data_IF_769061488907
#
_entry.id   IF_769061488907
#
_cell.length_a   1.000
_cell.length_b   1.000
_cell.length_c   1.000
_cell.angle_alpha   90.00
_cell.angle_beta   90.00
_cell.angle_gamma   90.00
#
_symmetry.space_group_name_H-M   'P 1'
#
loop_
_entity.id
_entity.type
_entity.pdbx_description
1 polymer ?
#
# COMPACT_ATOMS: atom_id res chain seq x y z
N UNK A 1 18.31 58.93 -51.47
CA UNK A 1 17.77 57.50 -51.57
C UNK A 1 17.68 56.59 -49.90
N UNK A 2 16.90 56.77 -49.35
CA UNK A 2 15.19 56.27 -48.97
C UNK A 2 15.30 54.74 -48.76
N UNK A 3 15.34 54.47 -47.33
CA UNK A 3 14.54 53.05 -46.70
C UNK A 3 15.37 51.69 -47.08
N UNK A 4 15.23 51.15 -46.23
CA UNK A 4 14.46 50.70 -44.94
C UNK A 4 14.92 50.48 -43.69
N UNK A 5 13.95 50.81 -42.75
CA UNK A 5 13.56 50.66 -41.84
C UNK A 5 12.72 49.16 -41.28
N UNK A 6 13.11 48.67 -40.05
CA UNK A 6 11.56 47.45 -39.41
C UNK A 6 12.13 46.24 -40.23
N UNK A 7 12.39 45.07 -39.07
CA UNK A 7 11.22 44.74 -38.04
C UNK A 7 12.31 44.23 -36.93
N UNK A 8 12.61 44.47 -35.89
CA UNK A 8 13.64 43.57 -34.91
C UNK A 8 12.69 44.20 -33.15
N UNK A 9 11.61 44.00 -33.57
CA UNK A 9 11.16 44.52 -32.07
C UNK A 9 9.74 43.74 -32.16
N UNK A 10 10.02 42.60 -31.35
CA UNK A 10 8.59 41.38 -30.58
C UNK A 10 9.65 39.92 -30.48
N UNK A 11 10.00 40.28 -29.79
CA UNK A 11 10.35 38.83 -29.35
C UNK A 11 11.37 38.29 -28.17
N UNK A 12 10.61 39.32 -26.69
CA UNK A 12 11.38 39.43 -25.47
C UNK A 12 10.00 39.71 -24.83
N UNK A 13 9.22 38.94 -24.40
CA UNK A 13 7.67 38.81 -24.06
C UNK A 13 6.99 37.79 -23.96
N UNK A 14 7.84 36.80 -24.18
CA UNK A 14 6.97 34.92 -24.33
C UNK A 14 8.12 34.71 -22.48
N UNK A 15 9.32 35.20 -22.63
CA UNK A 15 10.08 34.19 -21.74
C UNK A 15 10.10 34.77 -20.21
N UNK A 16 9.36 35.80 -20.08
CA UNK A 16 9.35 36.53 -18.85
C UNK A 16 7.69 35.88 -17.77
N UNK A 17 7.05 35.48 -19.02
CA UNK A 17 5.59 35.24 -18.60
C UNK A 17 5.62 33.79 -17.68
N UNK A 18 6.55 32.84 -18.64
CA UNK A 18 6.50 31.22 -17.93
C UNK A 18 7.44 31.46 -16.79
N UNK A 19 8.71 32.22 -16.81
CA UNK A 19 9.24 32.54 -15.46
C UNK A 19 8.88 33.37 -14.41
N UNK A 20 7.74 34.32 -14.26
CA UNK A 20 7.17 35.05 -13.53
C UNK A 20 6.09 34.02 -12.36
N UNK A 21 5.92 33.04 -13.41
CA UNK A 21 4.41 31.94 -13.37
C UNK A 21 5.27 31.11 -12.51
N UNK A 22 6.15 30.63 -12.76
CA UNK A 22 7.02 29.43 -11.92
C UNK A 22 7.09 30.06 -10.50
N UNK A 23 8.02 31.55 -10.42
CA UNK A 23 8.45 32.34 -9.41
C UNK A 23 7.24 32.43 -8.49
N UNK A 24 6.23 32.70 -9.27
CA UNK A 24 5.14 33.02 -8.15
C UNK A 24 3.98 31.49 -7.89
N UNK A 25 4.18 30.40 -8.12
CA UNK A 25 3.84 29.30 -7.88
C UNK A 25 4.60 28.77 -6.92
N UNK A 26 5.84 28.66 -7.10
CA UNK A 26 6.79 28.31 -5.83
C UNK A 26 6.72 29.20 -4.51
N UNK A 27 6.25 30.68 -4.73
CA UNK A 27 6.25 31.44 -3.83
C UNK A 27 4.64 30.90 -2.67
N UNK A 28 3.83 31.10 -3.83
CA UNK A 28 2.68 30.41 -3.73
C UNK A 28 2.95 29.39 -2.01
N UNK A 29 3.20 27.82 -2.68
CA UNK A 29 3.59 26.41 -2.31
C UNK A 29 4.69 26.83 -0.78
N UNK A 30 5.62 28.09 -0.92
CA UNK A 30 6.13 27.77 0.58
C UNK A 30 5.43 28.81 1.35
N UNK A 31 4.24 29.78 1.07
CA UNK A 31 3.97 30.48 2.25
C UNK A 31 2.53 29.43 3.02
N UNK A 32 2.12 28.55 1.53
CA UNK A 32 1.39 27.81 2.23
C UNK A 32 1.83 26.33 3.45
N UNK A 33 2.87 26.35 2.71
CA UNK A 33 3.74 25.23 3.38
C UNK A 33 4.13 25.73 5.53
N UNK A 34 4.57 27.22 5.54
CA UNK A 34 4.65 27.74 6.55
C UNK A 34 3.73 28.01 7.28
N UNK A 35 2.33 28.05 6.96
CA UNK A 35 1.68 28.44 7.54
C UNK A 35 0.86 26.86 8.02
N UNK A 36 0.73 25.93 7.08
CA UNK A 36 1.27 24.79 8.17
C UNK A 36 1.76 24.04 8.48
N UNK A 37 2.65 24.11 8.60
CA UNK A 37 3.91 24.24 10.00
C UNK A 37 3.35 24.69 11.18
N UNK A 38 3.53 25.65 11.48
CA UNK A 38 2.75 26.71 12.35
C UNK A 38 1.61 25.77 12.83
N UNK A 39 0.30 25.65 12.23
CA UNK A 39 -0.51 25.11 12.51
C UNK A 39 -0.47 23.58 13.27
N UNK A 40 0.37 23.00 12.30
CA UNK A 40 0.63 21.43 13.01
C UNK A 40 1.57 21.40 14.21
N UNK A 41 2.28 22.15 14.48
CA UNK A 41 3.17 22.56 15.65
C UNK A 41 3.09 22.59 16.39
N UNK A 42 1.21 23.88 16.55
CA UNK A 42 0.35 24.23 17.40
C UNK A 42 -0.25 23.18 18.06
N UNK A 43 -0.80 21.99 16.84
CA UNK A 43 -1.58 20.71 17.40
C UNK A 43 -0.92 19.77 18.12
N UNK A 44 0.28 19.69 17.43
CA UNK A 44 1.17 18.33 18.10
C UNK A 44 2.11 19.06 19.46
N UNK A 45 2.01 20.34 19.70
CA UNK A 45 2.59 20.57 20.57
C UNK A 45 4.48 20.48 20.40
N UNK A 46 4.79 20.86 19.39
CA UNK A 46 6.08 20.60 18.70
C UNK A 46 6.72 21.76 17.74
N UNK A 47 8.22 21.81 17.86
CA UNK A 47 9.12 22.57 16.88
C UNK A 47 9.55 22.28 15.57
N UNK A 48 8.61 21.15 14.91
CA UNK A 48 9.58 20.61 13.81
C UNK A 48 9.92 22.17 12.87
N UNK A 49 10.80 21.58 12.11
CA UNK A 49 10.87 23.04 11.11
C UNK A 49 11.85 22.29 10.01
N UNK A 50 11.17 20.81 9.36
CA UNK A 50 11.99 20.84 8.15
C UNK A 50 12.01 21.19 6.91
N UNK A 51 13.22 21.22 6.28
CA UNK A 51 13.37 21.76 4.83
C UNK A 51 12.58 21.72 3.94
N UNK A 52 11.90 22.59 2.81
CA UNK A 52 10.78 22.14 1.93
C UNK A 52 11.61 22.42 0.89
N UNK A 53 11.64 21.17 -0.08
CA UNK A 53 11.89 20.89 -0.94
C UNK A 53 11.28 21.01 -2.25
N UNK A 54 10.93 21.69 -3.42
CA UNK A 54 10.16 21.47 -4.68
C UNK A 54 10.56 20.94 -5.54
N UNK A 55 10.37 19.69 -6.23
CA UNK A 55 10.84 18.68 -7.20
C UNK A 55 9.91 18.68 -8.30
N UNK A 56 9.85 18.03 -9.64
CA UNK A 56 8.64 17.79 -10.61
C UNK A 56 8.86 16.37 -10.33
N UNK A 57 7.69 15.49 -11.12
CA UNK A 57 7.45 14.31 -11.59
C UNK A 57 8.77 13.32 -11.75
N UNK A 58 9.78 14.39 -12.83
CA UNK A 58 10.31 13.82 -13.39
C UNK A 58 11.55 13.57 -12.42
N UNK A 59 12.10 14.25 -11.65
CA UNK A 59 13.29 14.10 -10.72
C UNK A 59 12.74 13.08 -9.72
N UNK A 60 11.31 12.61 -8.93
CA UNK A 60 11.11 11.74 -9.04
C UNK A 60 11.35 10.00 -9.23
N UNK A 61 10.85 10.41 -10.09
CA UNK A 61 11.17 8.95 -11.36
C UNK A 61 12.60 8.51 -11.59
N UNK A 62 13.31 9.67 -11.76
CA UNK A 62 14.96 9.58 -12.13
C UNK A 62 15.72 8.74 -10.42
N UNK A 63 14.71 9.41 -9.35
CA UNK A 63 15.75 9.21 -7.87
C UNK A 63 15.19 7.81 -7.66
N UNK A 64 13.44 7.43 -8.08
CA UNK A 64 12.93 6.22 -6.94
C UNK A 64 12.57 4.86 -8.12
N UNK A 65 12.63 5.32 -9.83
CA UNK A 65 12.33 4.24 -10.73
C UNK A 65 12.72 3.11 -11.06
N UNK A 66 13.66 2.86 -9.80
CA UNK A 66 14.65 1.32 -9.63
C UNK A 66 13.79 0.27 -9.70
N UNK A 67 14.01 -0.97 -10.40
CA UNK A 67 12.90 -1.96 -10.38
C UNK A 67 13.87 -2.97 -9.46
N UNK A 68 12.52 -4.31 -8.85
CA UNK A 68 13.23 -5.56 -8.63
C UNK A 68 12.76 -6.69 -9.12
N UNK A 69 13.09 -7.42 -9.32
CA UNK A 69 12.69 -8.55 -10.53
C UNK A 69 11.79 -9.32 -9.26
N UNK A 70 12.04 -9.65 -8.34
CA UNK A 70 11.76 -10.78 -7.69
C UNK A 70 10.37 -10.47 -7.05
N UNK A 71 10.11 -8.75 -6.75
CA UNK A 71 9.03 -8.71 -6.42
C UNK A 71 7.88 -9.08 -7.59
N UNK A 72 7.81 -8.71 -8.89
CA UNK A 72 7.09 -9.04 -9.67
C UNK A 72 6.48 -10.69 -9.62
N UNK A 73 7.59 -11.24 -9.76
CA UNK A 73 7.79 -13.05 -9.68
C UNK A 73 6.68 -12.91 -8.68
N UNK A 74 6.95 -12.72 -7.64
CA UNK A 74 5.91 -12.99 -6.23
C UNK A 74 4.47 -12.52 -6.52
N UNK A 75 4.00 -11.31 -7.07
CA UNK A 75 2.64 -10.77 -7.44
C UNK A 75 2.03 -11.52 -8.97
N UNK A 76 3.34 -12.12 -9.70
CA UNK A 76 2.49 -13.04 -10.88
C UNK A 76 2.44 -14.66 -10.49
N UNK A 77 3.20 -15.20 -9.93
CA UNK A 77 2.97 -16.07 -8.82
C UNK A 77 1.71 -16.13 -8.26
N UNK A 78 1.07 -15.23 -7.51
CA UNK A 78 0.60 -14.97 -6.37
C UNK A 78 -1.16 -14.98 -7.11
N UNK A 79 -0.85 -14.56 -8.76
CA UNK A 79 -1.98 -14.32 -9.44
C UNK A 79 -3.01 -12.80 -9.22
N UNK A 80 -1.82 -12.18 -8.23
CA UNK A 80 -2.60 -10.96 -8.35
C UNK A 80 -2.21 -9.69 -9.86
N UNK A 81 -1.25 -10.16 -10.84
CA UNK A 81 -0.54 -9.64 -11.71
C UNK A 81 -0.93 -10.81 -13.20
N UNK A 82 -1.23 -10.33 -14.40
CA UNK A 82 -1.07 -11.46 -15.45
C UNK A 82 0.83 -11.31 -15.80
N UNK A 83 0.47 -12.44 -16.65
CA UNK A 83 2.11 -13.09 -17.34
C UNK A 83 2.77 -12.05 -17.98
N UNK A 84 2.46 -11.16 -18.33
CA UNK A 84 2.58 -10.25 -19.53
C UNK A 84 2.76 -8.77 -18.82
N UNK A 85 2.68 -9.06 -17.55
CA UNK A 85 2.81 -7.60 -16.85
C UNK A 85 3.78 -6.95 -17.17
N UNK A 86 3.95 -5.52 -16.57
CA UNK A 86 5.49 -5.16 -15.74
C UNK A 86 5.76 -3.73 -15.66
N UNK A 87 6.31 -3.85 -14.85
CA UNK A 87 5.98 -3.08 -13.59
C UNK A 87 6.62 -1.79 -13.67
N UNK A 88 7.67 -1.60 -14.75
CA UNK A 88 8.36 -0.37 -14.79
C UNK A 88 6.96 0.82 -15.10
N UNK A 89 6.11 0.35 -15.95
CA UNK A 89 5.02 1.09 -16.41
C UNK A 89 4.33 1.84 -14.93
N UNK A 90 3.71 0.33 -14.14
CA UNK A 90 3.24 0.84 -13.07
C UNK A 90 3.85 1.64 -11.90
N UNK A 91 5.19 1.33 -11.58
CA UNK A 91 5.88 2.14 -10.48
C UNK A 91 5.93 3.77 -11.21
N UNK A 92 6.47 3.47 -12.59
CA UNK A 92 6.01 5.06 -13.10
C UNK A 92 5.29 5.98 -12.69
N UNK A 93 3.87 5.48 -13.18
CA UNK A 93 2.19 6.22 -12.87
C UNK A 93 2.56 6.37 -11.16
N UNK A 94 2.78 5.41 -10.27
CA UNK A 94 2.57 5.38 -9.24
C UNK A 94 3.64 6.50 -8.21
N UNK A 95 5.22 6.51 -8.81
CA UNK A 95 5.73 7.98 -8.70
C UNK A 95 5.55 9.11 -9.49
N UNK A 96 4.80 9.44 -10.14
CA UNK A 96 4.10 10.47 -11.00
C UNK A 96 3.16 10.72 -10.04
N UNK A 97 2.09 9.85 -9.74
CA UNK A 97 1.47 10.28 -8.46
C UNK A 97 1.42 11.45 -7.26
N UNK A 98 2.45 11.28 -6.89
CA UNK A 98 2.99 11.84 -5.56
C UNK A 98 2.84 13.24 -5.61
N UNK A 99 2.22 13.94 -4.38
CA UNK A 99 2.11 15.66 -4.13
C UNK A 99 2.84 15.85 -3.06
N UNK A 100 2.89 14.90 -2.18
CA UNK A 100 4.49 15.89 -1.06
C UNK A 100 4.37 14.51 -0.88
N UNK A 101 6.05 14.25 -0.66
CA UNK A 101 7.08 13.21 0.44
C UNK A 101 7.64 13.73 1.34
N UNK A 102 7.92 13.02 2.87
CA UNK A 102 8.86 12.96 3.77
C UNK A 102 9.75 11.94 3.48
N UNK A 103 11.21 12.85 3.45
CA UNK A 103 12.36 11.77 3.00
C UNK A 103 14.03 12.32 3.71
N UNK A 104 14.88 11.80 4.30
CA UNK A 104 15.24 12.47 4.95
C UNK A 104 15.30 13.65 6.19
N UNK A 105 14.39 13.61 6.79
CA UNK A 105 13.79 14.44 7.72
C UNK A 105 13.90 15.93 6.56
N UNK A 106 13.39 16.01 5.06
CA UNK A 106 13.12 17.12 4.78
C UNK A 106 11.55 16.95 3.73
N UNK A 107 10.91 17.68 4.01
CA UNK A 107 9.67 17.25 3.17
C UNK A 107 9.74 17.83 1.57
N UNK A 108 9.68 17.14 0.93
CA UNK A 108 9.02 17.07 -0.74
C UNK A 108 8.07 17.35 -1.21
N UNK A 109 7.76 18.50 -2.32
CA UNK A 109 6.40 18.69 -2.95
C UNK A 109 6.33 18.78 -4.24
N UNK A 110 5.72 18.16 -5.21
CA UNK A 110 5.53 17.57 -6.17
C UNK A 110 4.96 18.98 -7.10
N UNK A 111 5.79 19.77 -7.60
CA UNK A 111 4.94 21.01 -8.34
C UNK A 111 3.87 20.32 -9.07
N UNK A 112 4.21 19.12 -10.46
CA UNK A 112 2.94 18.93 -11.19
C UNK A 112 1.70 18.51 -10.65
N UNK A 113 1.91 18.00 -9.62
CA UNK A 113 0.64 17.56 -8.92
C UNK A 113 0.09 18.36 -7.73
N UNK A 114 0.37 19.67 -7.56
CA UNK A 114 0.47 20.83 -6.74
C UNK A 114 -1.45 21.13 -6.97
N UNK A 115 -2.26 20.34 -5.76
CA UNK A 115 -3.21 21.72 -5.83
C UNK A 115 -3.65 22.19 -3.98
N UNK A 116 -3.63 23.57 -4.35
CA UNK A 116 -4.06 24.79 -3.49
C UNK A 116 -4.97 24.28 -2.32
N UNK A 117 -6.53 23.38 -2.89
CA UNK A 117 -7.76 22.84 -1.96
C UNK A 117 -6.59 21.75 -1.08
N UNK A 118 -6.17 21.03 -1.28
CA UNK A 118 -5.88 20.00 -0.81
C UNK A 118 -4.34 20.15 0.06
N UNK A 119 -3.81 21.03 -0.47
CA UNK A 119 -1.91 20.74 -0.37
C UNK A 119 -1.62 20.88 1.39
N UNK A 120 -2.63 21.95 1.98
CA UNK A 120 -2.36 21.85 3.51
C UNK A 120 -2.29 20.63 4.15
N UNK A 121 -3.69 20.38 3.88
CA UNK A 121 -3.67 18.28 4.78
C UNK A 121 -2.97 17.70 3.98
N UNK A 122 -2.58 17.66 2.68
CA UNK A 122 -1.30 16.79 2.83
C UNK A 122 0.02 17.09 3.10
N UNK A 123 0.49 18.77 3.28
CA UNK A 123 1.27 18.82 4.29
C UNK A 123 1.32 18.32 5.70
N UNK A 124 0.14 18.49 6.45
CA UNK A 124 -0.08 17.58 7.71
C UNK A 124 0.32 16.56 8.12
N UNK A 125 -0.19 15.59 6.76
CA UNK A 125 -0.04 14.33 6.78
C UNK A 125 1.41 13.99 6.44
N UNK A 126 2.97 15.02 6.32
CA UNK A 126 3.87 14.97 5.97
C UNK A 126 4.50 15.38 7.44
N UNK A 127 4.22 16.12 7.92
CA UNK A 127 4.65 16.56 9.05
C UNK A 127 4.33 15.50 10.57
N UNK A 128 2.92 14.72 10.50
CA UNK A 128 2.65 13.91 11.01
C UNK A 128 3.82 12.37 11.21
N UNK A 129 4.33 12.02 9.75
CA UNK A 129 5.19 11.27 9.57
C UNK A 129 6.74 11.33 10.41
N UNK A 130 7.02 12.86 10.35
CA UNK A 130 8.29 13.28 10.71
C UNK A 130 7.85 13.21 12.41
N UNK A 131 6.85 13.75 12.82
CA UNK A 131 6.21 13.48 14.55
C UNK A 131 6.10 11.83 14.76
N UNK A 132 5.77 11.17 14.09
CA UNK A 132 6.22 9.54 14.16
C UNK A 132 7.35 8.81 13.88
N UNK A 133 8.61 9.57 13.73
CA UNK A 133 9.77 9.22 13.42
C UNK A 133 10.72 9.01 15.23
N UNK A 134 9.99 9.29 16.23
CA UNK A 134 10.09 9.36 18.06
C UNK A 134 9.49 7.84 18.12
N UNK A 135 9.06 7.49 17.74
CA UNK A 135 7.72 6.11 18.33
C UNK A 135 8.86 4.61 17.86
N UNK A 136 9.92 4.83 16.86
CA UNK A 136 10.51 3.78 16.43
C UNK A 136 9.55 2.33 16.07
N UNK A 137 8.45 2.65 15.65
CA UNK A 137 7.72 1.59 14.64
C UNK A 137 8.47 0.64 13.99
N UNK A 138 8.17 -0.84 14.62
CA UNK A 138 9.03 -1.83 13.65
C UNK A 138 8.14 -2.84 13.96
N UNK A 139 8.40 -3.86 12.62
CA UNK A 139 7.85 -5.13 12.45
C UNK A 139 8.94 -6.19 12.10
N UNK A 140 7.61 -7.25 12.09
CA UNK A 140 9.19 -8.58 12.10
C UNK A 140 9.43 -8.82 10.96
N UNK A 141 9.61 -7.74 9.57
CA UNK A 141 10.02 -8.38 8.25
C UNK A 141 9.29 -8.99 7.43
N UNK A 142 8.05 -9.52 7.66
CA UNK A 142 6.97 -9.74 6.70
C UNK A 142 6.26 -9.53 5.60
N UNK A 143 5.87 -9.35 5.53
CA UNK A 143 4.77 -8.98 4.03
C UNK A 143 3.59 -8.20 5.19
N UNK A 144 2.71 -9.42 6.18
CA UNK A 144 1.78 -9.26 7.30
C UNK A 144 2.34 -8.23 7.83
N UNK A 145 3.73 -8.45 8.43
CA UNK A 145 4.13 -7.49 9.64
C UNK A 145 4.81 -6.19 8.95
N UNK A 146 4.96 -5.83 7.93
CA UNK A 146 5.19 -4.29 7.04
C UNK A 146 4.21 -4.09 6.54
N UNK A 147 2.74 -4.51 6.26
CA UNK A 147 1.40 -3.96 6.00
C UNK A 147 0.85 -3.82 7.32
N UNK A 148 0.90 -4.31 8.46
CA UNK A 148 0.32 -3.50 9.41
C UNK A 148 1.02 -2.33 10.07
N UNK A 149 2.54 -2.48 10.12
CA UNK A 149 3.43 -1.38 10.22
C UNK A 149 2.82 -0.47 9.59
N UNK A 150 2.74 -0.21 8.37
CA UNK A 150 2.47 0.71 7.20
C UNK A 150 1.20 1.24 7.25
N UNK A 151 0.11 0.63 7.78
CA UNK A 151 -1.31 0.46 8.44
C UNK A 151 -1.42 1.93 9.86
N UNK A 152 -0.23 1.48 10.63
CA UNK A 152 -0.11 2.43 11.84
C UNK A 152 0.38 3.61 11.38
N UNK A 153 1.84 3.62 10.97
CA UNK A 153 2.29 4.91 9.98
C UNK A 153 0.83 5.58 9.02
N UNK A 154 0.55 4.76 7.84
CA UNK A 154 -0.56 5.98 7.19
C UNK A 154 -1.51 6.53 7.62
N UNK A 155 -1.91 5.33 8.29
CA UNK A 155 -3.41 5.62 9.24
C UNK A 155 -4.07 6.64 10.18
N UNK A 156 -2.95 7.01 10.79
CA UNK A 156 -2.41 8.06 11.92
C UNK A 156 -2.39 8.87 10.94
N UNK A 157 -1.66 8.67 10.15
CA UNK A 157 -0.82 10.47 9.52
C UNK A 157 -2.64 10.87 8.49
N UNK A 158 -3.10 9.97 8.32
CA UNK A 158 -4.45 10.12 7.30
C UNK A 158 -5.93 10.99 8.12
N UNK A 159 -5.52 10.35 9.57
CA UNK A 159 -6.45 10.57 10.65
C UNK A 159 -6.11 12.29 11.13
N UNK A 160 -4.78 12.57 11.56
CA UNK A 160 -4.54 13.59 11.95
C UNK A 160 -4.46 14.50 11.01
N UNK A 161 -4.30 14.14 9.71
CA UNK A 161 -4.32 15.50 8.89
C UNK A 161 -5.60 16.08 8.56
N UNK A 162 -6.64 15.51 8.51
CA UNK A 162 -7.52 15.32 8.24
C UNK A 162 -8.51 16.33 9.92
N UNK A 163 -8.13 15.91 10.63
CA UNK A 163 -8.63 16.75 12.49
C UNK A 163 -7.70 18.08 12.24
N UNK A 164 -6.68 18.51 11.67
CA UNK A 164 -6.41 19.56 11.66
C UNK A 164 -6.48 20.52 10.80
N UNK A 165 -7.25 19.34 9.18
CA UNK A 165 -7.72 20.26 8.13
C UNK A 165 -9.30 20.80 8.79
N UNK A 166 -10.01 20.46 9.99
CA UNK A 166 -11.52 20.45 10.21
C UNK A 166 -11.94 19.66 9.41
N UNK A 167 -11.72 18.49 8.66
CA UNK A 167 -12.38 17.85 7.67
C UNK A 167 -13.07 17.03 8.39
N UNK A 168 -14.17 16.01 8.07
CA UNK A 168 -15.00 15.18 8.37
C UNK A 168 -14.20 13.70 8.22
N UNK A 169 -14.46 12.83 9.25
CA UNK A 169 -13.45 11.71 9.31
C UNK A 169 -14.62 10.24 10.11
N UNK A 170 -14.92 9.22 8.89
CA UNK A 170 -15.56 8.60 9.52
C UNK A 170 -14.97 7.25 8.42
N UNK A 171 -15.26 5.44 8.85
CA UNK A 171 -14.79 4.79 8.54
C UNK A 171 -14.82 4.24 6.40
N UNK A 172 -14.22 4.37 6.27
CA UNK A 172 -14.37 3.97 4.98
C UNK A 172 -13.99 2.54 4.43
N UNK A 173 -15.04 2.23 3.15
CA UNK A 173 -14.88 1.28 3.04
C UNK A 173 -14.31 0.76 1.86
N UNK A 174 -13.82 -0.49 1.34
CA UNK A 174 -13.02 -1.40 0.47
C UNK A 174 -13.91 -1.47 -0.93
N UNK A 175 -13.13 -0.35 -1.96
CA UNK A 175 -13.35 -0.29 -3.14
C UNK A 175 -13.59 -2.19 -3.59
N UNK A 176 -14.47 -2.42 -4.43
CA UNK A 176 -14.70 -3.80 -4.67
C UNK A 176 -12.97 -4.28 -5.87
N UNK A 177 -13.24 -5.41 -5.69
CA UNK A 177 -11.91 -5.95 -6.00
C UNK A 177 -11.87 -6.50 -7.19
N UNK A 178 -11.03 -6.67 -8.25
CA UNK A 178 -11.05 -7.94 -9.34
C UNK A 178 -9.61 -7.52 -10.04
N UNK A 179 -9.36 -8.24 -11.09
CA UNK A 179 -8.09 -8.71 -11.56
C UNK A 179 -7.43 -7.51 -11.99
N UNK A 180 -8.04 -6.96 -12.15
CA UNK A 180 -7.43 -5.31 -13.08
C UNK A 180 -6.81 -4.14 -11.75
N UNK A 181 -7.64 -4.52 -10.84
CA UNK A 181 -7.15 -3.49 -9.55
C UNK A 181 -6.60 -4.00 -8.31
N UNK A 182 -6.59 -5.21 -8.07
CA UNK A 182 -6.33 -6.00 -6.72
C UNK A 182 -4.73 -5.59 -6.20
N UNK A 183 -3.86 -5.55 -7.10
CA UNK A 183 -2.00 -4.90 -7.00
C UNK A 183 -2.55 -3.67 -6.36
N UNK A 184 -2.96 -2.64 -7.04
CA UNK A 184 -3.37 -1.50 -6.55
C UNK A 184 -3.72 -1.52 -5.19
N UNK A 185 -5.08 -1.97 -4.96
CA UNK A 185 -5.82 -1.57 -3.53
C UNK A 185 -4.85 -2.20 -2.44
N UNK A 186 -4.33 -3.81 -3.10
CA UNK A 186 -3.36 -4.26 -1.88
C UNK A 186 -2.37 -2.87 -1.50
N UNK A 187 -2.07 -2.33 -2.47
CA UNK A 187 -0.90 -1.41 -1.99
C UNK A 187 -1.66 -0.27 -1.05
N UNK A 188 -2.76 0.10 -1.60
CA UNK A 188 -3.84 0.85 -1.01
C UNK A 188 -4.13 0.71 0.44
N UNK A 189 -4.34 -0.30 1.23
CA UNK A 189 -5.04 -1.05 2.17
C UNK A 189 -4.23 -0.57 3.18
N UNK A 190 -2.82 0.40 3.57
CA UNK A 190 -2.85 0.25 4.68
C UNK A 190 -3.25 1.86 4.88
N UNK A 191 -3.58 2.76 4.05
CA UNK A 191 -4.27 3.79 3.88
C UNK A 191 -6.11 4.09 4.55
N UNK A 192 -6.24 2.71 3.79
CA UNK A 192 -7.74 2.03 4.47
C UNK A 192 -7.75 1.73 5.61
N UNK A 193 -7.32 0.92 5.76
CA UNK A 193 -7.82 -0.14 7.09
C UNK A 193 -6.90 0.56 8.14
N UNK A 194 -5.43 1.07 7.98
CA UNK A 194 -5.16 1.90 8.92
C UNK A 194 -5.66 3.00 9.66
N UNK A 195 -6.16 3.61 8.59
CA UNK A 195 -7.54 4.86 8.79
C UNK A 195 -8.65 4.38 9.47
N UNK A 196 -9.65 3.39 9.21
CA UNK A 196 -10.64 2.80 9.81
C UNK A 196 -9.92 2.46 11.58
N UNK A 197 -8.85 1.86 12.08
CA UNK A 197 -7.90 1.30 13.34
C UNK A 197 -8.06 3.00 14.05
N UNK A 198 -6.93 3.34 13.25
CA UNK A 198 -7.03 4.86 13.84
C UNK A 198 -7.86 5.56 14.17
N UNK A 199 -9.24 6.00 13.74
CA UNK A 199 -10.46 6.62 14.37
C UNK A 199 -10.81 5.38 15.43
N UNK A 200 -10.92 4.11 15.36
CA UNK A 200 -11.52 3.32 16.45
C UNK A 200 -10.61 3.91 17.52
N UNK A 201 -9.18 4.17 17.52
CA UNK A 201 -8.56 4.23 18.48
C UNK A 201 -8.22 5.64 19.17
N UNK A 202 -8.39 6.51 18.19
CA UNK A 202 -9.04 8.04 18.68
C UNK A 202 -10.17 7.97 19.34
N UNK A 203 -11.15 7.78 18.72
CA UNK A 203 -12.82 7.70 19.61
C UNK A 203 -12.64 7.34 20.89
N UNK A 204 -11.45 6.30 21.44
CA UNK A 204 -11.61 5.71 22.39
C UNK A 204 -10.73 6.67 23.55
N UNK A 205 -9.49 6.72 22.89
CA UNK A 205 -8.82 7.82 23.38
C UNK A 205 -8.51 8.97 23.62
N UNK A 206 -8.95 9.73 22.47
CA UNK A 206 -8.55 11.09 22.32
C UNK A 206 -7.64 11.49 21.32
N UNK A 207 -6.69 10.61 20.98
CA UNK A 207 -5.13 10.65 20.40
C UNK A 207 -4.82 9.24 19.98
N UNK A 208 -4.16 9.51 18.51
CA UNK A 208 -3.39 7.76 17.97
C UNK A 208 -2.36 7.65 18.78
N UNK A 209 -1.77 8.35 19.89
CA UNK A 209 -0.54 7.89 19.93
C UNK A 209 -0.32 6.45 20.74
N UNK A 210 -1.63 5.58 21.42
CA UNK A 210 -1.47 4.48 22.00
C UNK A 210 -1.31 3.52 20.76
N UNK A 211 -1.57 3.57 19.85
CA UNK A 211 -1.33 2.81 18.37
C UNK A 211 0.14 2.72 17.92
N UNK A 212 0.69 4.32 17.90
CA UNK A 212 1.98 4.31 17.64
C UNK A 212 2.83 3.71 19.16
N UNK A 213 2.95 3.88 19.92
CA UNK A 213 3.34 2.88 20.82
C UNK A 213 3.17 1.54 20.71
N UNK A 214 2.14 0.97 20.60
CA UNK A 214 1.69 -0.57 20.76
C UNK A 214 0.91 -0.76 19.17
N UNK A 215 1.72 -0.47 18.16
CA UNK A 215 1.32 -0.47 16.62
C UNK A 215 0.99 -2.29 16.86
N UNK A 216 -0.45 -2.56 15.58
CA UNK A 216 -0.85 -4.10 15.59
C UNK A 216 0.13 -4.79 14.95
N UNK A 217 0.69 -6.04 15.10
CA UNK A 217 1.20 -6.89 15.24
C UNK A 217 0.73 -7.91 13.67
N UNK A 218 -0.30 -7.79 12.81
CA UNK A 218 -0.67 -8.45 12.03
C UNK A 218 -2.30 -6.96 11.05
N UNK A 219 -1.91 -7.73 10.13
CA UNK A 219 -3.07 -7.11 9.59
C UNK A 219 -4.59 -7.58 9.78
N UNK A 220 -4.65 -8.46 10.29
CA UNK A 220 -5.99 -9.21 10.88
C UNK A 220 -6.23 -8.29 12.27
N UNK A 221 -5.18 -7.78 13.04
CA UNK A 221 -5.38 -6.89 13.78
C UNK A 221 -5.97 -5.29 13.65
N UNK A 222 -5.59 -5.15 12.56
CA UNK A 222 -5.73 -3.70 11.54
C UNK A 222 -7.04 -3.84 11.20
N UNK A 223 -7.67 -4.85 10.02
CA UNK A 223 -8.70 -5.18 9.80
C UNK A 223 -9.96 -5.35 10.41
N UNK A 224 -9.58 -5.84 11.94
CA UNK A 224 -10.43 -6.29 13.51
C UNK A 224 -10.11 -5.95 14.35
N UNK A 225 -10.44 -3.81 14.59
CA UNK A 225 -10.27 -3.48 15.50
C UNK A 225 -10.15 -3.85 16.80
N UNK A 226 -11.37 -4.66 17.14
CA UNK A 226 -11.62 -5.71 18.08
C UNK A 226 -10.26 -6.67 18.70
N UNK A 227 -9.77 -7.17 17.70
CA UNK A 227 -8.66 -8.34 17.72
C UNK A 227 -7.12 -7.31 17.96
N UNK A 228 -7.33 -6.21 17.81
CA UNK A 228 -6.28 -5.39 18.34
C UNK A 228 -6.36 -4.75 19.25
N UNK A 229 -7.58 -4.48 19.89
CA UNK A 229 -7.54 -4.43 21.91
C UNK A 229 -7.79 -5.67 22.35
N UNK A 230 -8.20 -6.63 21.86
CA UNK A 230 -7.90 -8.13 22.47
C UNK A 230 -6.07 -8.17 22.63
N UNK A 231 -5.33 -8.21 21.69
CA UNK A 231 -3.87 -8.55 21.77
C UNK A 231 -4.14 -9.32 21.28
N UNK A 232 -4.60 -10.02 20.45
CA UNK A 232 -4.91 -11.43 19.50
C UNK A 232 -3.61 -11.64 18.87
N UNK A 233 -2.71 -12.48 18.95
CA UNK A 233 -1.51 -12.80 18.17
C UNK A 233 -2.39 -13.91 16.81
N UNK A 234 -1.20 -14.42 16.41
CA UNK A 234 -1.24 -15.41 15.22
C UNK A 234 -0.83 -16.79 15.61
N UNK A 235 -0.51 -17.79 14.95
CA UNK A 235 -0.46 -19.37 15.31
C UNK A 235 1.06 -19.09 14.29
N UNK A 236 2.08 -19.35 15.00
CA UNK A 236 3.44 -20.11 14.39
C UNK A 236 3.52 -21.01 13.52
N UNK A 237 3.09 -20.98 12.48
CA UNK A 237 3.00 -22.25 11.62
C UNK A 237 4.77 -22.59 10.40
N UNK A 238 5.02 -23.54 10.86
CA UNK A 238 6.56 -23.89 10.26
C UNK A 238 5.98 -24.75 8.83
N UNK A 239 6.75 -24.11 7.74
CA UNK A 239 7.01 -24.88 6.42
C UNK A 239 8.14 -25.42 6.58
N UNK A 240 8.59 -26.93 6.24
CA UNK A 240 9.46 -27.21 5.88
C UNK A 240 10.00 -27.49 4.74
N UNK A 241 10.18 -26.12 3.99
CA UNK A 241 10.91 -25.79 2.43
C UNK A 241 11.73 -24.82 2.45
N UNK A 242 12.92 -25.21 1.91
CA UNK A 242 13.95 -24.69 2.04
C UNK A 242 13.45 -22.86 1.21
N UNK A 243 14.39 -21.75 1.61
CA UNK A 243 14.02 -20.44 1.00
C UNK A 243 13.59 -19.51 2.71
N UNK A 244 13.83 -18.26 2.05
CA UNK A 244 13.51 -16.84 3.14
C UNK A 244 11.95 -17.72 3.36
N UNK A 245 11.61 -17.14 4.28
CA UNK A 245 9.82 -17.45 5.20
C UNK A 245 9.66 -16.53 4.94
N UNK A 246 8.26 -16.14 4.97
CA UNK A 246 7.20 -14.92 4.68
C UNK A 246 6.08 -15.46 5.44
N UNK A 247 5.11 -14.47 5.94
CA UNK A 247 3.91 -14.62 6.83
C UNK A 247 3.40 -13.34 5.51
N UNK A 248 2.45 -13.83 5.06
CA UNK A 248 1.54 -12.73 4.06
C UNK A 248 0.31 -12.82 4.80
N UNK A 249 -0.88 -12.89 5.59
CA UNK A 249 -1.03 -12.36 6.52
C UNK A 249 -2.87 -12.73 5.81
N UNK A 250 -3.91 -12.16 6.25
CA UNK A 250 -5.58 -11.87 6.39
C UNK A 250 -5.82 -11.49 5.10
N UNK A 251 -4.89 -10.06 5.11
CA UNK A 251 -5.24 -8.90 4.01
C UNK A 251 -4.90 -9.91 2.60
N UNK A 252 -3.29 -10.02 2.66
CA UNK A 252 -3.11 -11.21 1.36
C UNK A 252 -3.97 -12.14 0.84
N UNK A 253 -4.31 -12.80 1.30
CA UNK A 253 -5.30 -14.20 1.58
C UNK A 253 -6.63 -13.38 1.24
N UNK A 254 -7.15 -12.11 1.45
CA UNK A 254 -8.82 -11.65 1.27
C UNK A 254 -8.04 -11.21 -0.36
N UNK A 255 -6.65 -10.64 -0.59
CA UNK A 255 -6.77 -10.10 -2.31
C UNK A 255 -6.41 -11.22 -3.12
N UNK A 256 -5.86 -12.15 -2.44
CA UNK A 256 -5.93 -13.28 -3.69
C UNK A 256 -7.29 -14.21 -4.08
N UNK A 257 -7.87 -13.98 -3.24
CA UNK A 257 -9.12 -14.47 -3.40
C UNK A 257 -9.97 -13.68 -4.08
N UNK A 258 -10.07 -12.41 -3.75
CA UNK A 258 -11.17 -10.79 -4.53
C UNK A 258 -10.68 -11.15 -5.68
N UNK A 259 -9.33 -11.02 -6.19
CA UNK A 259 -9.00 -10.93 -7.35
C UNK A 259 -9.83 -11.65 -8.46
N UNK A 260 -10.66 -12.69 -8.10
CA UNK A 260 -11.20 -13.60 -9.03
C UNK A 260 -12.44 -14.25 -8.79
N UNK A 261 -12.97 -13.79 -7.00
CA UNK A 261 -14.00 -14.66 -6.82
C UNK A 261 -14.69 -13.51 -6.26
N UNK A 262 -16.10 -13.55 -5.84
CA UNK A 262 -17.08 -12.32 -5.43
C UNK A 262 -16.38 -11.64 -3.66
N UNK A 263 -16.16 -10.33 -3.55
CA UNK A 263 -15.90 -9.94 -2.72
C UNK A 263 -16.05 -10.49 -1.43
N UNK A 264 -17.51 -11.46 -0.69
CA UNK A 264 -18.10 -11.36 -0.37
C UNK A 264 -17.50 -12.57 0.29
N UNK A 265 -17.55 -13.53 -1.08
CA UNK A 265 -17.10 -14.79 -0.84
C UNK A 265 -15.30 -14.53 0.36
N UNK A 266 -14.47 -13.78 -0.80
CA UNK A 266 -13.66 -13.90 -0.43
C UNK A 266 -12.75 -13.23 0.88
N UNK A 267 -14.00 -12.61 1.56
CA UNK A 267 -13.93 -12.06 2.82
C UNK A 267 -14.44 -12.86 3.66
N UNK A 268 -15.42 -13.83 3.59
CA UNK A 268 -15.83 -14.71 4.60
C UNK A 268 -14.53 -15.97 4.57
N UNK A 269 -13.81 -16.09 3.69
CA UNK A 269 -12.59 -17.08 3.44
C UNK A 269 -11.46 -16.71 4.12
N UNK A 270 -11.59 -15.33 4.35
CA UNK A 270 -10.48 -14.93 4.96
C UNK A 270 -10.35 -14.39 6.32
N UNK A 271 -11.29 -14.30 6.88
CA UNK A 271 -11.26 -14.04 8.37
C UNK A 271 -11.48 -14.33 9.33
N UNK A 272 -11.06 -16.16 9.13
CA UNK A 272 -10.69 -16.59 9.81
C UNK A 272 -9.26 -17.16 10.23
N UNK A 273 -8.05 -16.48 9.42
CA UNK A 273 -6.91 -16.54 9.23
C UNK A 273 -6.22 -16.48 11.03
N UNK A 274 -5.32 -17.40 10.97
CA UNK A 274 -4.53 -17.24 12.27
C UNK A 274 -3.34 -17.52 12.31
N UNK A 275 -2.50 -16.83 10.98
CA UNK A 275 -1.21 -17.71 10.69
C UNK A 275 -0.86 -18.31 9.81
N UNK A 276 0.37 -17.80 9.04
CA UNK A 276 0.66 -18.87 7.97
C UNK A 276 2.06 -18.23 7.50
N UNK A 277 3.04 -19.51 7.13
CA UNK A 277 4.06 -19.43 6.12
C UNK A 277 4.30 -19.69 4.91
N UNK A 278 4.31 -18.81 3.82
CA UNK A 278 4.96 -18.95 2.53
C UNK A 278 6.70 -18.66 2.36
N UNK A 279 6.77 -19.70 1.26
CA UNK A 279 8.71 -19.77 0.65
C UNK A 279 8.00 -19.72 -1.03
N UNK A 280 9.07 -18.26 -1.76
CA UNK A 280 8.78 -18.57 -2.81
C UNK A 280 10.36 -19.02 -3.44
N UNK A 281 10.63 -19.39 -4.74
CA UNK A 281 11.85 -20.26 -5.09
C UNK A 281 11.92 -20.47 -6.53
N UNK A 282 12.73 -20.37 -7.37
CA UNK A 282 12.77 -20.25 -8.61
C UNK A 282 11.89 -21.33 -9.22
N UNK A 283 11.72 -22.21 -8.86
CA UNK A 283 10.84 -23.24 -9.43
C UNK A 283 9.32 -23.74 -8.89
N UNK A 284 8.58 -22.63 -7.98
CA UNK A 284 7.36 -22.62 -7.51
C UNK A 284 7.22 -21.72 -6.15
N UNK A 285 6.08 -21.95 -5.51
CA UNK A 285 5.73 -21.25 -4.10
C UNK A 285 5.20 -22.57 -3.11
N UNK A 286 5.62 -22.63 -2.35
CA UNK A 286 4.59 -23.16 -0.90
C UNK A 286 3.80 -22.20 -0.28
N UNK A 287 2.74 -22.81 0.44
CA UNK A 287 1.81 -21.50 1.20
C UNK A 287 1.01 -22.83 2.08
N UNK A 288 1.57 -22.18 3.38
CA UNK A 288 0.45 -23.12 4.18
C UNK A 288 -0.35 -22.29 5.45
N UNK A 289 -1.28 -22.36 5.50
CA UNK A 289 -2.21 -21.82 6.59
C UNK A 289 -2.89 -21.82 7.36
N UNK A 290 -2.71 -21.44 8.72
CA UNK A 290 -3.38 -21.92 9.75
C UNK A 290 -4.85 -20.86 10.34
N UNK A 291 -5.89 -22.00 10.34
CA UNK A 291 -7.54 -21.50 10.48
C UNK A 291 -7.62 -21.25 12.43
N UNK A 292 -8.88 -20.57 12.45
CA UNK A 292 -9.52 -20.49 13.70
C UNK A 292 -10.09 -21.62 14.11
N UNK A 293 -10.58 -22.39 12.58
CA UNK A 293 -11.45 -23.91 13.05
C UNK A 293 -11.24 -24.27 11.60
N UNK A 294 -11.81 -25.41 11.53
CA UNK A 294 -12.19 -26.52 10.34
C UNK A 294 -13.13 -25.77 9.63
N UNK A 295 -14.40 -24.96 10.52
CA UNK A 295 -15.12 -24.21 9.10
C UNK A 295 -14.49 -23.22 8.73
N UNK A 296 -13.74 -22.64 8.89
CA UNK A 296 -12.63 -21.95 8.00
C UNK A 296 -12.17 -21.76 7.39
N UNK A 297 -11.22 -23.25 7.45
CA UNK A 297 -10.34 -23.75 6.56
C UNK A 297 -11.28 -24.35 5.63
N UNK A 298 -12.49 -24.94 5.82
CA UNK A 298 -13.16 -25.22 4.69
C UNK A 298 -13.83 -24.33 3.74
N UNK A 299 -14.39 -23.08 4.66
CA UNK A 299 -14.98 -21.79 3.80
C UNK A 299 -13.53 -21.48 2.66
N UNK A 300 -12.36 -21.00 2.96
CA UNK A 300 -10.93 -21.12 2.38
C UNK A 300 -10.70 -22.06 1.38
N UNK A 301 -10.94 -23.13 1.69
CA UNK A 301 -10.71 -24.19 0.85
C UNK A 301 -11.68 -24.35 -0.51
N UNK A 302 -12.94 -23.76 -0.18
CA UNK A 302 -14.45 -24.11 -0.80
C UNK A 302 -13.67 -22.78 -1.91
N UNK A 303 -13.66 -21.87 -1.79
CA UNK A 303 -13.47 -19.98 -2.34
C UNK A 303 -12.04 -20.53 -3.10
N UNK A 304 -10.81 -20.82 -2.43
CA UNK A 304 -9.86 -21.21 -2.92
C UNK A 304 -10.00 -22.72 -4.12
N UNK A 305 -10.59 -23.46 -4.70
CA UNK A 305 -11.30 -24.16 -5.72
C UNK A 305 -12.11 -23.58 -6.59
N UNK A 306 -13.05 -23.05 -6.29
CA UNK A 306 -13.64 -22.46 -7.29
C UNK A 306 -12.97 -21.42 -8.00
N UNK A 307 -12.12 -20.57 -7.10
CA UNK A 307 -11.04 -19.39 -7.93
C UNK A 307 -10.34 -20.77 -8.64
N UNK A 308 -9.82 -21.20 -8.05
CA UNK A 308 -8.94 -22.17 -9.66
C UNK A 308 -9.28 -23.09 -10.72
N UNK A 309 -10.61 -23.28 -10.39
CA UNK A 309 -11.54 -24.30 -11.26
C UNK A 309 -11.74 -22.97 -12.16
N UNK A 310 -12.40 -21.58 -12.15
CA UNK A 310 -12.48 -20.98 -12.95
C UNK A 310 -11.20 -20.38 -13.83
N UNK A 311 -9.88 -20.02 -13.17
CA UNK A 311 -8.84 -20.01 -13.60
C UNK A 311 -7.71 -20.85 -14.53
N UNK A 312 -8.17 -22.06 -14.15
CA UNK A 312 -7.42 -23.57 -15.30
C UNK A 312 -8.49 -24.54 -15.70
N UNK A 313 -7.28 -25.22 -15.82
CA UNK A 313 -7.78 -26.96 -15.71
C UNK A 313 -7.88 -28.02 -15.11
N UNK A 314 -8.02 -29.05 -14.40
CA UNK A 314 -7.56 -30.20 -13.62
C UNK A 314 -7.19 -31.28 -14.42
N UNK A 315 -5.61 -31.65 -13.81
CA UNK A 315 -4.53 -32.71 -14.11
C UNK A 315 -3.78 -33.23 -13.21
N UNK A 316 -4.14 -34.72 -13.37
CA UNK A 316 -3.42 -35.33 -11.90
C UNK A 316 -3.29 -34.84 -10.77
N UNK A 317 -4.57 -34.64 -10.58
CA UNK A 317 -5.11 -33.87 -8.66
C UNK A 317 -4.47 -32.43 -8.69
N UNK A 318 -3.45 -31.54 -9.68
CA UNK A 318 -3.70 -30.39 -9.66
C UNK A 318 -4.11 -29.50 -10.36
N UNK A 319 -3.87 -28.07 -10.13
CA UNK A 319 -5.12 -27.10 -10.96
C UNK A 319 -3.84 -26.62 -11.45
N UNK A 320 -3.84 -26.70 -13.46
CA UNK A 320 -2.80 -25.91 -14.24
C UNK A 320 -3.41 -24.82 -14.50
N UNK A 321 -2.58 -23.80 -14.76
CA UNK A 321 -2.51 -22.34 -14.94
C UNK A 321 -1.52 -22.03 -16.32
N UNK A 322 -2.52 -21.35 -17.29
CA UNK A 322 -1.65 -21.15 -18.22
C UNK A 322 -2.59 -19.92 -19.29
N UNK A 323 -1.74 -19.54 -20.26
CA UNK A 323 -1.93 -18.13 -20.85
C UNK A 323 -2.16 -16.94 -20.22
N UNK A 324 -2.82 -16.72 -19.73
CA UNK A 324 -2.53 -15.06 -18.91
C UNK A 324 -1.97 -15.43 -17.77
N UNK A 325 -1.70 -15.77 -16.92
CA UNK A 325 -1.21 -16.28 -15.58
C UNK A 325 0.14 -17.17 -15.60
N UNK A 326 0.96 -16.47 -15.05
CA UNK A 326 2.26 -17.13 -14.95
C UNK A 326 2.53 -18.76 -15.07
N UNK A 327 2.98 -19.27 -16.23
CA UNK A 327 2.47 -21.07 -16.26
C UNK A 327 2.85 -21.76 -14.96
N UNK A 328 1.74 -22.29 -14.29
CA UNK A 328 2.08 -22.94 -13.33
C UNK A 328 1.28 -24.35 -12.93
N UNK A 329 1.53 -25.32 -12.02
CA UNK A 329 0.35 -26.03 -11.49
C UNK A 329 0.27 -25.87 -9.73
N UNK A 330 -0.81 -25.72 -9.51
CA UNK A 330 -1.05 -26.04 -8.07
C UNK A 330 -1.98 -27.21 -7.40
N UNK A 331 -1.51 -27.21 -6.29
CA UNK A 331 -1.82 -28.00 -5.44
C UNK A 331 -2.55 -27.65 -4.15
N UNK A 332 -3.61 -28.38 -3.81
CA UNK A 332 -4.42 -27.60 -2.76
C UNK A 332 -4.50 -28.84 -1.41
N UNK A 333 -3.94 -29.07 -0.51
CA UNK A 333 -4.05 -29.92 0.51
C UNK A 333 -4.85 -29.17 1.67
N UNK A 334 -5.81 -29.96 2.22
CA UNK A 334 -6.36 -29.38 4.04
C UNK A 334 -6.11 -30.57 4.77
N UNK A 335 -5.48 -30.45 5.37
CA UNK A 335 -5.38 -31.36 6.92
C UNK A 335 -6.48 -30.24 8.27
N UNK A 336 -7.35 -30.76 8.68
CA UNK A 336 -8.00 -30.22 9.89
C UNK A 336 -8.99 -29.11 9.34
N UNK A 337 -7.69 -28.14 10.73
CA UNK A 337 -7.83 -26.28 10.76
C UNK A 337 -6.74 -25.90 9.58
N UNK A 338 -5.80 -26.49 8.96
CA UNK A 338 -5.17 -26.30 7.96
C UNK A 338 -4.85 -26.51 6.50
N UNK A 339 -4.70 -25.26 5.84
CA UNK A 339 -4.54 -25.40 4.22
C UNK A 339 -3.37 -25.43 3.57
N UNK A 340 -2.74 -26.18 2.89
CA UNK A 340 -1.60 -25.96 1.76
C UNK A 340 -1.46 -25.96 0.54
N UNK A 341 -1.30 -24.94 0.12
CA UNK A 341 -1.21 -24.41 -1.46
C UNK A 341 0.36 -25.32 -1.53
N UNK A 342 0.70 -26.12 -2.83
CA UNK A 342 2.11 -25.89 -3.45
C UNK A 342 2.01 -26.25 -5.26
N UNK A 343 2.61 -24.48 -5.43
CA UNK A 343 3.12 -24.45 -6.90
C UNK A 343 4.06 -25.18 -7.06
N UNK A 344 3.98 -25.85 -8.75
CA UNK A 344 5.48 -25.74 -9.42
C UNK A 344 4.79 -24.75 -10.58
N UNK A 345 6.34 -24.24 -10.97
CA UNK A 345 6.65 -22.94 -12.48
C UNK A 345 6.50 -24.01 -13.58
N UNK A 346 5.62 -24.34 -14.24
CA UNK A 346 5.21 -24.90 -15.75
C UNK A 346 6.73 -24.13 -16.64
N UNK A 347 7.65 -24.16 -16.45
CA UNK A 347 8.65 -23.27 -17.61
C UNK A 347 8.84 -24.72 -18.86
N UNK A 348 8.74 -24.60 -20.05
CA UNK A 348 9.84 -25.05 -20.91
C UNK A 348 10.66 -23.94 -21.10
#
# INVERSE_FOLDING_TARGET
MRKWLAVFFLLILVISLSGCTFLDGDREIKQAYEDALKTFNEFRGTDLNPPLEVVDTKWVVERWGSYQPKEELFYKAMLLLPANYTFEKAKEHDLASFVAFTWEGKIYVVRDNYDPKTFKRTIYHELEHLYQERFNITSDGTFDGEKAKASTIEGDAKLISRIIAGESYEKERQSEVSEENAYFLLGYAPYLYGFNLAIEVYNRTGDTKEMLENPPVSMEQVMHPEKYFAHEGFEQVSLNVPGDKNRLGELFLFFFLAAHVDDVIARVAAEGWNGDAYVLNETGWAWKIAFDSEKDANEFTYACINMLDKLGGKEDGYYVLEGKYLPQKIKVVREGNTVMLISHFLEV
#
